data_IF_206089163587
#
_entry.id   IF_206089163587
#
_cell.length_a   1.000
_cell.length_b   1.000
_cell.length_c   1.000
_cell.angle_alpha   90.00
_cell.angle_beta   90.00
_cell.angle_gamma   90.00
#
_symmetry.space_group_name_H-M   'P 1'
#
loop_
_entity.id
_entity.type
_entity.pdbx_description
1 polymer ?
#
# COMPACT_ATOMS: atom_id res chain seq x y z
N UNK A 1 -1.83 -9.77 12.13
CA UNK A 1 -0.58 -8.75 11.19
C UNK A 1 -1.19 -6.91 11.13
N UNK A 2 -0.20 -6.18 11.17
CA UNK A 2 -0.54 -5.31 10.62
C UNK A 2 0.15 -5.04 9.19
N UNK A 3 -0.82 -4.57 8.38
CA UNK A 3 -0.56 -4.39 7.18
C UNK A 3 -0.07 -3.30 6.53
N UNK A 4 0.98 -2.59 6.08
CA UNK A 4 1.51 -1.40 5.89
C UNK A 4 2.17 -1.19 4.46
N UNK A 5 1.23 -0.60 3.40
CA UNK A 5 1.52 0.13 1.97
C UNK A 5 2.07 1.40 2.02
N UNK A 6 3.09 1.52 1.52
CA UNK A 6 4.14 2.42 1.26
C UNK A 6 4.82 3.18 0.01
N UNK A 7 4.63 4.87 -0.34
CA UNK A 7 5.25 4.92 -1.76
C UNK A 7 5.85 6.22 -1.69
N UNK A 8 6.33 6.58 -2.67
CA UNK A 8 6.94 8.67 -2.22
C UNK A 8 5.65 9.26 -2.55
N UNK A 9 5.89 10.28 -2.36
CA UNK A 9 5.50 11.97 -2.51
C UNK A 9 3.62 11.79 -1.68
N UNK A 10 2.91 12.39 -2.09
CA UNK A 10 1.82 12.48 -1.62
C UNK A 10 0.47 11.11 -1.64
N UNK A 11 -0.01 10.93 -0.82
CA UNK A 11 -0.44 9.71 -0.36
C UNK A 11 -1.82 9.58 -1.42
N UNK A 12 -2.25 10.49 -2.51
CA UNK A 12 -3.62 10.58 -3.21
C UNK A 12 -3.18 9.79 -4.25
N UNK A 13 -1.95 9.17 -4.72
CA UNK A 13 -1.84 8.23 -5.59
C UNK A 13 -1.85 6.63 -5.30
N UNK A 14 -1.41 6.63 -4.22
CA UNK A 14 -1.82 5.21 -3.30
C UNK A 14 -2.79 5.18 -3.15
N UNK A 15 -3.72 5.99 -2.59
CA UNK A 15 -5.41 5.99 -2.28
C UNK A 15 -5.93 5.37 -3.47
N UNK A 16 -5.69 5.97 -4.67
CA UNK A 16 -6.07 5.94 -6.10
C UNK A 16 -6.07 5.08 -7.11
N UNK A 17 -5.24 4.25 -6.09
CA UNK A 17 -5.01 2.99 -6.43
C UNK A 17 -3.55 2.87 -7.92
N UNK A 18 -3.10 4.26 -7.92
CA UNK A 18 -2.53 4.78 -9.45
C UNK A 18 -1.22 4.25 -9.39
N UNK A 19 -0.81 3.89 -8.06
CA UNK A 19 0.64 3.39 -7.97
C UNK A 19 0.92 2.04 -7.23
N UNK A 20 1.80 1.45 -7.64
CA UNK A 20 2.03 0.10 -6.99
C UNK A 20 2.71 0.14 -5.84
N UNK A 21 2.63 0.46 -4.67
CA UNK A 21 3.18 0.31 -3.53
C UNK A 21 4.30 -0.76 -2.99
N UNK A 22 5.26 -0.37 -2.34
CA UNK A 22 5.87 -0.87 -1.62
C UNK A 22 4.88 -1.59 -0.23
N UNK A 23 5.00 -3.17 0.18
CA UNK A 23 4.04 -3.41 1.33
C UNK A 23 4.87 -4.16 2.10
N UNK A 24 4.16 -4.23 3.61
CA UNK A 24 5.02 -4.77 5.01
C UNK A 24 4.19 -5.40 5.60
N UNK A 25 4.41 -6.50 6.23
CA UNK A 25 3.89 -7.59 7.03
C UNK A 25 4.22 -7.39 8.01
N UNK A 26 3.99 -7.28 9.60
CA UNK A 26 4.21 -6.38 10.84
C UNK A 26 3.66 -8.45 11.95
N UNK A 27 3.78 -8.97 12.61
CA UNK A 27 3.37 -9.77 13.05
C UNK A 27 3.21 -9.18 14.63
N UNK A 28 1.90 -8.87 14.91
CA UNK A 28 1.58 -8.67 16.49
C UNK A 28 1.75 -9.11 17.22
N UNK A 29 1.76 -10.09 17.63
CA UNK A 29 2.08 -10.85 18.88
C UNK A 29 3.91 -10.61 18.79
N UNK A 30 4.64 -10.75 18.14
CA UNK A 30 6.25 -10.52 18.47
C UNK A 30 6.29 -9.00 18.39
N UNK A 31 5.90 -8.28 17.88
CA UNK A 31 5.95 -6.49 18.38
C UNK A 31 5.28 -6.64 19.65
N UNK A 32 4.42 -7.14 20.18
CA UNK A 32 4.03 -6.82 21.54
C UNK A 32 5.08 -7.55 22.57
N UNK A 33 5.91 -8.43 22.06
CA UNK A 33 6.58 -8.94 23.17
C UNK A 33 8.18 -8.41 22.56
N UNK A 34 8.20 -7.17 22.06
CA UNK A 34 9.61 -7.22 21.85
C UNK A 34 10.74 -7.44 20.53
N UNK A 35 10.18 -8.52 20.19
CA UNK A 35 10.77 -9.03 19.43
C UNK A 35 11.05 -8.51 17.83
N UNK A 36 12.02 -9.05 16.74
CA UNK A 36 11.91 -8.81 15.26
C UNK A 36 10.65 -9.26 15.21
N UNK A 37 9.53 -8.26 14.55
CA UNK A 37 8.41 -8.60 14.04
C UNK A 37 7.74 -8.40 12.88
N UNK A 38 8.87 -7.88 11.78
CA UNK A 38 8.70 -7.89 10.45
C UNK A 38 8.83 -9.07 9.64
N UNK A 39 7.58 -9.44 9.09
CA UNK A 39 7.78 -11.45 8.71
C UNK A 39 7.81 -11.34 7.15
N UNK A 40 7.21 -10.37 6.62
CA UNK A 40 7.32 -10.04 4.79
C UNK A 40 7.64 -8.62 4.56
N UNK A 41 8.39 -8.47 3.37
CA UNK A 41 8.32 -7.05 2.71
C UNK A 41 7.46 -7.11 1.16
N UNK A 42 7.38 -6.84 0.36
CA UNK A 42 7.46 -6.73 -0.81
C UNK A 42 7.67 -5.54 -1.94
N UNK A 43 8.81 -5.02 -2.26
CA UNK A 43 8.97 -4.11 -3.24
C UNK A 43 7.72 -3.74 -4.00
N UNK A 44 7.14 -2.75 -4.36
CA UNK A 44 5.85 -1.94 -5.75
C UNK A 44 7.22 -1.38 -6.50
N UNK A 45 6.77 -1.25 -7.92
CA UNK A 45 7.22 -0.45 -9.00
C UNK A 45 7.62 0.70 -8.82
N UNK A 46 6.50 1.28 -7.16
CA UNK A 46 6.25 3.03 -7.30
C UNK A 46 6.83 3.92 -8.40
N UNK A 47 6.20 3.56 -9.88
CA UNK A 47 6.62 4.23 -11.18
C UNK A 47 6.30 5.93 -10.95
N UNK A 48 5.68 6.28 -10.36
CA UNK A 48 5.30 7.81 -10.42
C UNK A 48 4.93 8.28 -8.55
N UNK A 49 5.06 9.40 -8.60
CA UNK A 49 4.97 10.02 -7.15
C UNK A 49 4.14 11.44 -7.30
N UNK A 50 3.43 11.67 -6.74
CA UNK A 50 2.79 13.34 -6.46
C UNK A 50 3.44 14.27 -5.11
N UNK A 51 3.90 15.01 -6.05
CA UNK A 51 4.85 16.00 -5.40
C UNK A 51 3.91 17.60 -5.71
N UNK A 52 4.38 18.85 -4.71
CA UNK A 52 4.13 19.71 -4.42
C UNK A 52 4.96 20.75 -5.92
N UNK A 53 3.89 21.75 -6.72
CA UNK A 53 4.68 22.26 -7.26
C UNK A 53 5.53 23.45 -7.16
N UNK A 54 6.71 23.96 -7.48
CA UNK A 54 7.86 25.15 -7.17
C UNK A 54 6.59 25.95 -7.14
N UNK A 55 7.50 27.49 -6.26
CA UNK A 55 6.20 28.67 -6.45
C UNK A 55 6.29 29.27 -7.85
N UNK A 56 6.76 28.86 -8.90
CA UNK A 56 6.75 29.70 -10.69
C UNK A 56 5.96 28.48 -10.96
N UNK A 57 5.93 27.23 -10.75
CA UNK A 57 5.18 26.71 -11.63
C UNK A 57 3.17 26.67 -11.11
N UNK A 58 3.09 26.86 -9.99
CA UNK A 58 1.84 27.18 -9.28
C UNK A 58 1.34 29.01 -9.94
N UNK A 59 2.28 29.63 -10.33
CA UNK A 59 1.84 30.75 -10.94
C UNK A 59 1.49 30.56 -12.11
N UNK A 60 2.60 29.86 -12.97
CA UNK A 60 1.85 29.72 -14.14
C UNK A 60 1.21 28.70 -14.84
N UNK A 61 0.77 27.45 -14.03
CA UNK A 61 0.27 26.67 -13.97
C UNK A 61 -1.49 26.71 -12.95
N UNK A 62 -1.51 27.27 -11.80
CA UNK A 62 -2.28 27.45 -11.16
C UNK A 62 -2.31 25.92 -10.07
N UNK A 63 -2.19 24.98 -10.37
CA UNK A 63 -1.87 23.96 -9.63
C UNK A 63 -1.01 23.95 -8.59
N UNK A 64 -1.51 23.02 -7.58
CA UNK A 64 -0.67 23.04 -6.22
C UNK A 64 0.30 21.73 -6.16
N UNK A 65 -0.23 20.59 -7.07
CA UNK A 65 0.30 19.31 -7.12
C UNK A 65 0.31 18.74 -8.68
N UNK A 66 1.68 18.15 -8.80
CA UNK A 66 1.94 17.63 -10.20
C UNK A 66 2.70 16.10 -9.73
N UNK A 67 2.03 15.28 -10.44
CA UNK A 67 2.61 14.14 -11.12
C UNK A 67 4.11 13.70 -11.44
N UNK A 68 4.80 13.08 -11.11
CA UNK A 68 6.47 13.44 -11.47
C UNK A 68 6.57 11.38 -11.46
N UNK A 69 7.25 10.93 -12.21
CA UNK A 69 8.37 9.81 -12.59
C UNK A 69 8.77 9.78 -11.17
N UNK A 70 8.87 8.87 -10.66
CA UNK A 70 9.75 8.45 -9.38
C UNK A 70 11.57 7.80 -10.28
N UNK A 71 12.65 8.31 -9.98
CA UNK A 71 13.86 7.75 -10.44
C UNK A 71 14.51 6.14 -10.09
N UNK A 72 14.82 5.40 -11.08
CA UNK A 72 15.34 4.18 -10.87
C UNK A 72 15.47 3.69 -9.83
N UNK A 73 16.62 4.70 -9.75
CA UNK A 73 17.35 4.20 -8.03
C UNK A 73 16.59 4.26 -6.89
N UNK A 74 15.69 4.68 -6.70
CA UNK A 74 14.60 4.62 -5.68
C UNK A 74 13.59 4.21 -5.66
N UNK A 75 12.99 3.59 -7.04
CA UNK A 75 12.20 2.64 -7.08
C UNK A 75 12.40 1.22 -6.82
N UNK A 76 13.90 1.43 -7.08
CA UNK A 76 14.66 -0.37 -6.38
C UNK A 76 14.82 -0.37 -5.00
N UNK A 77 14.60 0.24 -3.93
CA UNK A 77 14.25 0.48 -2.88
C UNK A 77 13.00 0.51 -1.74
N UNK A 78 13.24 0.43 -1.03
CA UNK A 78 12.07 0.54 0.11
C UNK A 78 12.14 1.66 0.29
N UNK A 79 10.72 2.69 0.14
CA UNK A 79 10.41 3.72 0.81
C UNK A 79 10.53 4.01 2.62
N UNK A 80 10.57 2.90 2.63
CA UNK A 80 10.80 2.96 4.51
C UNK A 80 11.91 1.83 5.21
N UNK A 81 12.21 2.41 6.01
CA UNK A 81 13.26 1.46 7.06
C UNK A 81 12.84 0.82 7.69
N UNK A 82 13.44 -0.80 8.32
CA UNK A 82 12.69 -1.57 9.26
C UNK A 82 12.12 -0.63 10.18
N UNK A 83 13.02 0.10 10.60
CA UNK A 83 12.76 1.06 11.84
C UNK A 83 11.58 1.63 11.51
N UNK A 84 11.12 2.25 10.48
CA UNK A 84 9.95 3.05 10.30
C UNK A 84 8.66 2.17 10.43
N UNK A 85 8.75 1.00 9.38
CA UNK A 85 7.72 -0.06 9.85
C UNK A 85 7.39 0.01 11.00
N UNK A 86 8.21 -1.21 11.74
CA UNK A 86 8.33 -1.29 13.13
C UNK A 86 7.39 0.14 13.66
N UNK A 87 7.66 1.30 13.83
CA UNK A 87 7.62 2.03 14.32
C UNK A 87 6.00 2.32 14.05
N UNK A 88 5.42 2.50 12.78
CA UNK A 88 3.81 2.61 12.50
C UNK A 88 3.67 0.70 12.77
N UNK A 89 3.78 0.30 12.57
CA UNK A 89 2.94 -1.29 13.58
C UNK A 89 2.55 -0.57 15.05
N UNK A 90 3.54 0.21 15.81
CA UNK A 90 3.81 0.26 17.51
C UNK A 90 2.38 1.55 17.26
N UNK A 91 2.69 2.07 16.50
CA UNK A 91 1.17 3.38 16.32
C UNK A 91 0.33 2.41 16.01
N UNK A 92 -0.20 1.90 15.19
CA UNK A 92 -1.54 0.91 14.73
C UNK A 92 -1.51 -0.05 15.44
N UNK A 93 -0.98 -0.79 16.94
CA UNK A 93 -1.81 -1.09 18.18
C UNK A 93 -1.85 -0.37 19.04
N UNK A 94 -1.39 0.88 19.39
CA UNK A 94 -1.90 1.96 19.71
C UNK A 94 -3.37 2.15 20.05
N UNK A 95 -3.26 2.58 18.48
CA UNK A 95 -4.93 2.96 17.67
C UNK A 95 -5.32 1.96 18.23
N UNK A 96 -5.51 0.65 17.47
CA UNK A 96 -6.28 -0.65 17.72
C UNK A 96 -6.79 -0.60 19.46
N UNK A 97 -5.72 -0.50 20.40
CA UNK A 97 -6.12 -0.79 21.67
C UNK A 97 -6.71 0.60 22.24
N UNK A 98 -6.75 1.45 21.26
CA UNK A 98 -7.73 2.81 22.03
C UNK A 98 -9.33 2.75 21.33
N UNK A 99 -9.02 2.40 20.37
CA UNK A 99 -10.61 2.06 19.92
C UNK A 99 -11.38 0.61 19.82
N UNK A 100 -10.29 -0.20 20.64
CA UNK A 100 -11.12 -1.49 20.53
C UNK A 100 -11.36 -2.22 19.58
N UNK A 101 -10.93 -1.67 18.06
CA UNK A 101 -10.69 -2.86 16.91
C UNK A 101 -10.11 -2.56 15.94
N UNK A 102 -10.24 -3.11 14.84
CA UNK A 102 -8.93 -3.20 13.59
C UNK A 102 -9.62 -1.65 12.83
N UNK A 103 -8.35 -0.59 12.65
CA UNK A 103 -8.25 0.31 12.26
C UNK A 103 -7.45 0.43 10.86
N UNK A 104 -7.97 1.22 10.00
CA UNK A 104 -7.36 1.94 8.86
C UNK A 104 -6.65 2.82 9.23
N UNK A 105 -5.14 3.62 9.15
CA UNK A 105 -4.84 4.48 9.62
C UNK A 105 -4.18 5.28 8.25
N UNK A 106 -4.05 5.84 7.68
CA UNK A 106 -3.20 7.35 7.14
C UNK A 106 -2.16 8.04 7.71
N UNK A 107 -1.16 7.62 7.08
CA UNK A 107 0.08 8.19 7.75
C UNK A 107 1.16 9.32 6.90
N UNK A 108 2.15 9.69 7.32
CA UNK A 108 3.55 10.29 6.44
C UNK A 108 4.15 10.57 6.74
N UNK A 109 5.20 10.15 6.41
CA UNK A 109 6.70 10.32 6.84
C UNK A 109 7.15 11.75 5.96
N UNK A 110 7.39 13.20 7.03
CA UNK A 110 8.20 14.24 6.62
C UNK A 110 9.10 14.18 5.72
N UNK A 111 9.35 14.70 4.68
CA UNK A 111 10.55 14.41 4.27
C UNK A 111 12.15 15.64 4.80
N UNK A 112 11.28 16.69 5.13
CA UNK A 112 12.29 17.49 5.83
C UNK A 112 12.63 16.96 7.69
N UNK A 113 11.93 16.47 8.53
CA UNK A 113 12.59 16.39 9.95
C UNK A 113 12.48 14.47 10.03
N UNK A 114 12.01 13.85 8.73
CA UNK A 114 12.62 12.08 8.62
C UNK A 114 11.35 11.87 9.93
N UNK A 115 10.24 12.57 10.18
CA UNK A 115 9.30 12.09 11.22
C UNK A 115 8.40 11.23 11.04
N UNK A 116 7.46 10.44 11.46
CA UNK A 116 6.18 9.68 11.24
C UNK A 116 4.75 10.27 11.47
N UNK A 117 4.15 10.40 10.94
CA UNK A 117 2.70 11.27 11.44
C UNK A 117 1.77 10.71 10.82
N UNK A 118 0.90 10.35 12.47
CA UNK A 118 -0.73 10.03 12.08
C UNK A 118 -1.67 10.82 11.68
N UNK A 119 -1.95 11.17 10.58
CA UNK A 119 -3.10 11.60 9.84
C UNK A 119 -4.61 11.77 10.03
N UNK A 120 -4.68 10.20 9.77
CA UNK A 120 -6.57 10.20 9.91
C UNK A 120 -6.22 8.57 10.29
N UNK A 121 -7.26 7.75 11.24
CA UNK A 121 -8.07 6.61 11.30
C UNK A 121 -9.39 6.60 11.65
N UNK A 122 -9.35 5.63 10.74
CA UNK A 122 -10.71 4.89 10.86
C UNK A 122 -11.19 3.77 10.97
N UNK A 123 -12.32 3.44 11.22
CA UNK A 123 -12.86 1.78 11.21
C UNK A 123 -12.85 1.25 9.70
N UNK A 124 -11.93 -0.11 9.69
CA UNK A 124 -11.99 -0.85 8.72
C UNK A 124 -13.31 -1.25 8.67
N UNK A 125 -14.04 -0.75 7.39
CA UNK A 125 -15.50 -1.80 6.68
C UNK A 125 -15.43 -2.27 6.45
N UNK A 126 -14.46 -3.49 5.50
CA UNK A 126 -14.35 -4.50 4.62
C UNK A 126 -14.11 -5.20 5.74
N UNK A 127 -13.76 -5.75 6.45
CA UNK A 127 -13.52 -7.18 7.18
C UNK A 127 -14.41 -7.55 8.09
N UNK A 128 -15.10 -6.23 8.49
CA UNK A 128 -16.41 -6.78 9.63
C UNK A 128 -17.10 -7.42 9.20
N UNK A 129 -17.35 -6.91 7.64
CA UNK A 129 -18.69 -7.49 7.20
C UNK A 129 -18.26 -8.86 6.46
N UNK A 130 -17.48 -8.97 6.63
CA UNK A 130 -16.72 -10.68 6.42
C UNK A 130 -17.27 -11.98 7.47
N UNK A 131 -17.80 -11.49 8.50
CA UNK A 131 -18.50 -12.72 9.34
C UNK A 131 -19.46 -13.14 8.80
N UNK A 132 -19.09 -14.49 8.40
CA UNK A 132 -19.77 -15.12 8.06
C UNK A 132 -20.67 -15.72 6.92
N UNK A 133 -19.48 -15.24 5.78
CA UNK A 133 -19.42 -15.60 4.41
C UNK A 133 -18.13 -16.80 4.29
N UNK A 134 -18.56 -17.78 3.94
CA UNK A 134 -17.56 -18.96 3.58
C UNK A 134 -16.75 -18.59 2.70
N UNK A 135 -15.29 -18.53 2.85
CA UNK A 135 -14.58 -18.00 1.76
C UNK A 135 -14.11 -19.20 1.24
N UNK A 136 -14.52 -18.77 0.01
CA UNK A 136 -14.25 -20.08 -1.31
C UNK A 136 -13.02 -19.86 -1.64
N UNK A 137 -11.71 -20.75 -1.22
CA UNK A 137 -10.61 -21.17 -1.93
C UNK A 137 -10.42 -22.12 -2.85
N UNK A 138 -10.13 -21.35 -3.95
CA UNK A 138 -9.78 -22.47 -5.43
C UNK A 138 -8.17 -22.71 -5.11
N UNK A 139 -7.95 -24.04 -5.01
CA UNK A 139 -6.74 -24.96 -5.76
C UNK A 139 -6.38 -25.19 -7.17
N UNK A 140 -5.57 -24.95 -7.81
CA UNK A 140 -5.41 -25.19 -9.11
C UNK A 140 -4.85 -26.77 -8.96
N UNK A 141 -5.81 -27.49 -9.54
CA UNK A 141 -5.30 -28.98 -9.48
C UNK A 141 -4.21 -29.56 -10.82
N UNK A 142 -3.57 -28.22 -11.61
CA UNK A 142 -2.63 -28.87 -12.52
C UNK A 142 -2.38 -27.21 -13.54
N UNK A 143 -1.03 -27.37 -13.64
CA UNK A 143 -0.73 -26.25 -14.21
C UNK A 143 -0.70 -26.23 -15.50
N UNK A 144 -1.34 -25.62 -16.57
CA UNK A 144 -1.16 -25.64 -17.96
C UNK A 144 0.13 -24.76 -18.37
N UNK A 145 0.37 -24.01 -19.69
CA UNK A 145 1.40 -23.12 -20.16
C UNK A 145 0.76 -21.85 -19.85
N UNK A 146 1.58 -21.46 -18.70
CA UNK A 146 1.80 -19.91 -18.29
C UNK A 146 1.82 -19.00 -19.67
N UNK A 147 0.74 -18.11 -20.15
CA UNK A 147 0.64 -17.15 -20.78
C UNK A 147 1.43 -16.08 -20.48
N UNK A 148 0.90 -15.59 -19.11
CA UNK A 148 1.05 -14.29 -18.50
C UNK A 148 0.99 -14.64 -16.68
N UNK A 149 1.66 -13.65 -16.57
CA UNK A 149 2.04 -13.67 -14.74
C UNK A 149 1.55 -12.20 -14.58
N UNK A 150 0.62 -11.80 -13.53
CA UNK A 150 0.01 -10.55 -13.03
C UNK A 150 -0.27 -10.75 -11.65
N UNK A 151 -0.03 -9.77 -10.69
CA UNK A 151 -0.56 -9.22 -9.91
C UNK A 151 -1.97 -9.42 -9.56
N UNK A 152 -2.91 -10.35 -8.99
CA UNK A 152 -4.61 -10.55 -8.51
C UNK A 152 -5.35 -9.33 -7.66
N UNK A 153 -6.08 -8.30 -8.44
CA UNK A 153 -6.65 -8.08 -7.66
C UNK A 153 -7.91 -8.36 -7.15
N UNK A 154 -8.43 -9.30 -6.20
CA UNK A 154 -9.51 -9.78 -5.74
C UNK A 154 -9.12 -11.47 -5.71
N UNK A 155 -9.95 -11.88 -5.66
CA UNK A 155 -9.89 -13.32 -5.35
C UNK A 155 -11.08 -14.36 -6.68
N UNK A 156 -11.42 -13.65 -7.28
CA UNK A 156 -12.45 -13.96 -8.82
C UNK A 156 -11.54 -14.68 -9.30
N UNK A 157 -11.56 -15.38 -10.20
CA UNK A 157 -11.47 -16.45 -11.12
C UNK A 157 -12.16 -16.46 -12.66
N UNK A 158 -11.51 -15.42 -13.89
CA UNK A 158 -12.49 -15.90 -14.62
C UNK A 158 -12.20 -16.80 -15.70
N UNK A 159 -12.63 -17.57 -16.75
CA UNK A 159 -12.84 -18.47 -17.94
C UNK A 159 -12.70 -17.50 -19.28
N UNK A 160 -12.34 -17.57 -20.23
CA UNK A 160 -12.94 -16.73 -21.44
C UNK A 160 -11.31 -17.07 -22.83
N UNK A 161 -11.86 -16.66 -23.88
CA UNK A 161 -11.33 -16.13 -24.65
C UNK A 161 -10.09 -14.77 -24.22
N UNK A 162 -8.61 -15.23 -24.69
CA UNK A 162 -8.06 -14.22 -24.38
C UNK A 162 -8.15 -13.01 -25.62
N UNK A 163 -8.24 -11.68 -24.73
CA UNK A 163 -8.32 -10.28 -25.33
C UNK A 163 -7.34 -9.33 -25.06
N UNK A 164 -6.89 -8.45 -26.12
CA UNK A 164 -5.75 -8.00 -26.04
C UNK A 164 -6.04 -6.76 -26.19
N UNK A 165 -6.72 -5.83 -24.86
CA UNK A 165 -6.76 -4.39 -24.79
C UNK A 165 -5.39 -3.41 -24.71
N UNK A 166 -5.90 -2.19 -25.50
CA UNK A 166 -4.57 -1.19 -25.57
C UNK A 166 -4.95 -0.14 -24.65
N UNK A 167 -6.07 0.35 -24.30
CA UNK A 167 -6.21 1.28 -23.66
C UNK A 167 -7.14 1.08 -22.75
N UNK A 168 -7.64 2.14 -21.12
CA UNK A 168 -8.45 1.63 -20.72
C UNK A 168 -10.33 1.80 -21.08
N UNK A 169 -10.22 2.38 -22.42
CA UNK A 169 -11.69 3.07 -22.53
C UNK A 169 -12.13 1.55 -23.60
N UNK A 170 -11.24 0.69 -23.77
CA UNK A 170 -11.71 -0.80 -24.84
C UNK A 170 -12.66 -1.29 -23.41
#
# INVERSE_FOLDING_TARGET
>A
VVFITASYGLGETVVQGAVNPDEFYVHKPMLRAGNRALIRRNLGSKLIEMVFTSPQEKAETGKLVKTVEVPTEQRNRFSLTDADVEQLARYALVIEEHYGRPMDIEWGKDGVDGQLYILQARPETVKSQAQGKAELRYKLKGRGTVLAEGRAIGQKIGTGPVRRVHSLSE
#
